data_IF_811815528567
#
_entry.id   IF_811815528567
#
_cell.length_a   1.000
_cell.length_b   1.000
_cell.length_c   1.000
_cell.angle_alpha   90.00
_cell.angle_beta   90.00
_cell.angle_gamma   90.00
#
_symmetry.space_group_name_H-M   'P 1'
#
loop_
_entity.id
_entity.type
_entity.pdbx_description
1 polymer ?
#
# COMPACT_ATOMS: atom_id res chain seq x y z
N UNK A 1 3.91 7.82 60.12
CA UNK A 1 3.14 6.78 59.30
C UNK A 1 3.10 7.65 57.99
N UNK A 2 4.11 7.03 56.87
CA UNK A 2 3.91 7.47 55.34
C UNK A 2 3.57 6.49 54.68
N UNK A 3 2.28 6.93 54.01
CA UNK A 3 2.04 6.46 53.07
C UNK A 3 2.71 5.96 51.41
N UNK A 4 2.79 4.60 51.31
CA UNK A 4 3.65 4.92 49.70
C UNK A 4 3.10 5.12 49.19
N UNK A 5 3.55 5.94 47.96
CA UNK A 5 3.22 6.61 46.83
C UNK A 5 3.29 5.03 45.90
N UNK A 6 1.82 5.23 45.41
CA UNK A 6 1.45 4.39 44.24
C UNK A 6 2.32 4.81 42.67
N UNK A 7 3.58 4.09 42.75
CA UNK A 7 4.10 3.66 41.52
C UNK A 7 3.19 3.82 40.20
N UNK A 8 3.10 4.39 39.17
CA UNK A 8 2.53 4.84 38.09
C UNK A 8 2.20 3.43 37.53
N UNK A 9 1.31 2.76 37.13
CA UNK A 9 0.92 1.50 37.32
C UNK A 9 1.73 1.00 35.60
N UNK A 10 2.79 0.01 35.28
CA UNK A 10 3.74 -0.28 34.21
C UNK A 10 2.49 -0.35 33.46
N UNK A 11 2.60 0.17 32.03
CA UNK A 11 1.93 0.08 30.64
C UNK A 11 2.02 -1.21 30.70
N UNK A 12 0.62 -1.56 30.08
CA UNK A 12 0.18 -2.95 30.40
C UNK A 12 0.70 -3.57 28.80
N UNK A 13 1.61 -5.14 29.02
CA UNK A 13 1.81 -5.63 27.77
C UNK A 13 0.82 -5.73 26.86
N UNK A 14 1.00 -5.99 25.50
CA UNK A 14 0.66 -6.19 24.57
C UNK A 14 -0.79 -6.71 25.01
N UNK A 15 -1.09 -8.05 25.71
CA UNK A 15 -2.44 -8.58 26.24
C UNK A 15 -3.20 -7.40 26.56
N UNK A 16 -2.80 -6.78 27.39
CA UNK A 16 -3.70 -5.77 28.32
C UNK A 16 -3.95 -4.50 27.37
N UNK A 17 -3.26 -4.47 26.39
CA UNK A 17 -3.70 -3.52 25.21
C UNK A 17 -4.52 -4.19 24.45
N UNK A 18 -4.76 -5.27 24.02
CA UNK A 18 -5.49 -5.90 23.31
C UNK A 18 -6.56 -5.92 23.61
N UNK A 19 -7.28 -6.34 25.05
CA UNK A 19 -8.17 -6.60 25.86
C UNK A 19 -8.62 -5.71 26.46
N UNK A 20 -7.78 -4.03 25.66
CA UNK A 20 -8.56 -3.14 26.39
C UNK A 20 -9.20 -2.64 24.95
N UNK A 21 -8.34 -2.82 23.67
CA UNK A 21 -8.82 -1.81 22.49
C UNK A 21 -9.97 -2.76 21.26
N UNK A 22 -9.65 -4.38 21.54
CA UNK A 22 -10.76 -4.92 20.79
C UNK A 22 -11.53 -4.96 21.23
N UNK A 23 -12.78 -4.69 20.22
CA UNK A 23 -14.43 -4.57 20.42
C UNK A 23 -15.23 -5.57 20.41
N UNK A 24 -16.01 -5.55 21.51
CA UNK A 24 -17.08 -7.03 21.51
C UNK A 24 -17.28 -7.62 20.26
N UNK A 25 -17.94 -6.92 19.47
CA UNK A 25 -18.16 -7.46 18.11
C UNK A 25 -17.01 -8.05 17.09
N UNK A 26 -15.63 -8.02 17.31
CA UNK A 26 -14.82 -8.35 16.91
C UNK A 26 -14.02 -9.83 17.96
N UNK A 27 -14.69 -9.98 19.14
CA UNK A 27 -14.16 -11.03 19.94
C UNK A 27 -14.63 -12.29 19.78
N UNK A 28 -15.14 -12.57 18.47
CA UNK A 28 -15.83 -13.86 18.27
C UNK A 28 -14.59 -14.74 17.20
N UNK A 29 -15.04 -16.28 17.25
CA UNK A 29 -13.95 -17.11 17.02
C UNK A 29 -14.09 -17.10 15.57
N UNK A 30 -15.60 -16.99 14.55
CA UNK A 30 -15.91 -16.57 13.78
C UNK A 30 -16.56 -15.04 12.95
N UNK A 31 -15.87 -14.27 12.53
CA UNK A 31 -16.14 -13.12 11.66
C UNK A 31 -17.13 -13.03 10.50
N UNK A 32 -18.40 -12.39 10.93
CA UNK A 32 -19.44 -12.56 9.99
C UNK A 32 -19.14 -10.75 9.53
N UNK A 33 -19.04 -10.84 7.89
CA UNK A 33 -19.08 -9.43 7.22
C UNK A 33 -19.97 -9.54 6.29
N UNK A 34 -21.45 -9.00 6.52
CA UNK A 34 -22.40 -8.59 5.64
C UNK A 34 -22.14 -8.60 3.83
N UNK A 35 -21.88 -8.71 3.23
CA UNK A 35 -22.52 -8.31 1.36
C UNK A 35 -22.55 -6.91 1.78
N UNK A 36 -22.68 -6.12 2.60
CA UNK A 36 -23.15 -4.25 2.38
C UNK A 36 -21.83 -4.10 3.53
N UNK A 37 -20.98 -5.01 4.24
CA UNK A 37 -19.65 -4.15 4.29
C UNK A 37 -18.77 -3.68 3.81
N UNK A 38 -18.58 -2.35 3.26
CA UNK A 38 -17.87 -1.82 2.52
C UNK A 38 -16.10 -2.24 2.54
N UNK A 39 -16.04 -3.05 3.54
CA UNK A 39 -14.04 -3.38 4.19
C UNK A 39 -14.41 -4.94 3.40
N UNK A 40 -15.20 -5.56 3.51
CA UNK A 40 -14.83 -7.01 3.40
C UNK A 40 -15.81 -7.56 2.44
N UNK A 41 -17.06 -7.73 1.80
CA UNK A 41 -17.71 -8.84 0.62
C UNK A 41 -17.53 -7.79 -0.35
N UNK A 42 -17.70 -8.66 -1.66
CA UNK A 42 -18.33 -7.72 -3.00
C UNK A 42 -19.84 -7.31 -2.85
N UNK A 43 -20.35 -5.74 -2.93
CA UNK A 43 -21.77 -5.52 -2.36
C UNK A 43 -22.65 -6.64 -3.60
N UNK A 44 -23.77 -7.34 -3.70
CA UNK A 44 -24.60 -7.55 -4.48
C UNK A 44 -24.86 -6.33 -4.87
N UNK A 45 -24.82 -5.91 -6.10
CA UNK A 45 -25.18 -4.60 -6.58
C UNK A 45 -26.94 -4.45 -6.26
N UNK A 46 -27.48 -3.79 -5.46
CA UNK A 46 -29.01 -4.05 -4.86
C UNK A 46 -29.42 -3.14 -4.37
N UNK A 47 -29.15 -1.70 -3.99
CA UNK A 47 -29.86 -0.97 -3.67
C UNK A 47 -28.86 0.43 -3.29
N UNK A 48 -29.34 1.54 -3.89
CA UNK A 48 -29.14 3.54 -3.77
C UNK A 48 -28.90 3.99 -4.76
N UNK A 49 -29.19 5.10 -4.71
CA UNK A 49 -29.44 5.93 -5.98
C UNK A 49 -28.15 7.21 -5.66
N UNK A 50 -27.47 7.43 -7.12
CA UNK A 50 -26.71 8.28 -7.46
C UNK A 50 -26.38 9.20 -6.53
N UNK A 51 -25.13 9.51 -6.25
CA UNK A 51 -24.37 10.67 -5.69
C UNK A 51 -22.72 10.54 -5.64
N UNK A 52 -22.11 11.71 -6.67
CA UNK A 52 -21.19 11.80 -7.43
C UNK A 52 -19.73 11.50 -6.07
N UNK A 53 -18.32 10.80 -6.19
CA UNK A 53 -17.54 11.82 -5.19
C UNK A 53 -16.25 12.60 -6.26
N UNK A 54 -15.82 13.30 -5.73
CA UNK A 54 -15.15 14.29 -6.08
C UNK A 54 -13.52 13.38 -6.49
N UNK A 55 -13.21 13.77 -7.76
CA UNK A 55 -11.77 13.88 -8.07
C UNK A 55 -10.60 13.94 -7.21
N UNK A 56 -9.45 12.64 -6.90
CA UNK A 56 -8.28 12.69 -6.11
C UNK A 56 -7.97 11.62 -5.96
N UNK A 57 -7.70 10.91 -6.52
CA UNK A 57 -6.79 9.78 -6.17
C UNK A 57 -6.30 9.16 -7.56
N UNK A 58 -4.89 9.59 -7.62
CA UNK A 58 -4.13 8.74 -8.37
C UNK A 58 -3.42 7.59 -8.56
N UNK A 59 -3.98 6.80 -9.37
CA UNK A 59 -3.53 5.82 -9.21
C UNK A 59 -1.91 5.08 -9.57
N UNK A 60 -1.28 4.64 -9.08
CA UNK A 60 0.04 4.34 -9.39
C UNK A 60 0.59 3.32 -10.21
N UNK A 61 1.22 3.51 -11.53
CA UNK A 61 1.21 2.12 -12.51
C UNK A 61 2.33 1.60 -12.11
N UNK A 62 2.48 0.25 -12.24
CA UNK A 62 3.05 -1.02 -12.42
C UNK A 62 4.50 -0.54 -12.79
N UNK A 63 5.52 -0.79 -12.38
CA UNK A 63 6.89 -0.59 -13.23
C UNK A 63 7.21 -2.01 -13.23
N UNK A 64 7.32 -2.68 -14.53
CA UNK A 64 7.34 -4.05 -15.15
C UNK A 64 8.95 -4.78 -14.53
N UNK A 65 9.11 -5.65 -15.01
CA UNK A 65 10.21 -6.48 -15.25
C UNK A 65 10.25 -8.09 -15.70
N UNK A 66 10.12 -8.28 -17.25
CA UNK A 66 10.19 -9.70 -18.02
C UNK A 66 11.22 -10.60 -17.05
N UNK A 67 10.66 -11.84 -16.72
CA UNK A 67 11.77 -12.96 -16.71
C UNK A 67 11.18 -14.16 -17.13
N UNK A 68 11.82 -14.62 -18.29
CA UNK A 68 11.93 -16.10 -18.97
C UNK A 68 11.77 -17.47 -18.33
N UNK A 69 10.81 -17.78 -19.09
CA UNK A 69 10.21 -19.09 -18.45
C UNK A 69 11.17 -20.56 -18.38
N UNK A 70 11.89 -21.31 -17.62
CA UNK A 70 12.24 -22.84 -18.05
C UNK A 70 12.84 -23.50 -16.42
N UNK A 71 11.86 -24.70 -16.62
CA UNK A 71 12.01 -25.93 -15.51
C UNK A 71 10.66 -25.75 -14.71
N UNK A 72 9.61 -26.68 -15.50
CA UNK A 72 8.80 -27.92 -15.20
C UNK A 72 9.53 -29.11 -14.86
N UNK A 73 10.24 -29.74 -13.39
CA UNK A 73 10.24 -30.84 -13.54
C UNK A 73 10.42 -31.12 -11.85
N UNK A 74 9.96 -31.90 -11.40
CA UNK A 74 9.87 -32.22 -10.21
C UNK A 74 8.72 -32.39 -9.24
N UNK A 75 8.21 -33.16 -8.43
CA UNK A 75 7.20 -32.78 -7.53
C UNK A 75 5.66 -33.78 -7.88
N UNK A 76 6.01 -34.80 -7.96
CA UNK A 76 4.85 -35.93 -8.11
C UNK A 76 5.05 -36.44 -6.14
N UNK A 77 4.07 -36.20 -5.92
CA UNK A 77 3.44 -36.78 -4.64
C UNK A 77 2.73 -35.90 -2.93
N UNK A 78 1.76 -35.23 -3.78
CA UNK A 78 0.65 -34.75 -2.79
C UNK A 78 -0.55 -35.15 -3.35
N UNK A 79 -1.80 -35.40 -2.46
CA UNK A 79 -2.96 -35.68 -3.30
C UNK A 79 -3.32 -34.39 -3.80
N UNK A 80 -4.51 -34.63 -4.27
CA UNK A 80 -4.78 -33.50 -5.28
C UNK A 80 -5.78 -32.84 -4.57
N UNK A 81 -5.88 -31.14 -4.70
CA UNK A 81 -6.89 -29.81 -4.04
C UNK A 81 -6.94 -29.57 -5.20
N UNK A 82 -8.27 -29.52 -5.52
CA UNK A 82 -9.59 -28.75 -6.66
C UNK A 82 -8.75 -26.98 -6.50
N UNK A 83 -8.55 -26.46 -7.59
CA UNK A 83 -8.13 -25.06 -7.41
C UNK A 83 -9.84 -24.31 -7.89
N UNK A 84 -9.52 -23.53 -6.78
CA UNK A 84 -11.19 -22.91 -7.15
C UNK A 84 -11.21 -21.60 -8.19
N UNK A 85 -12.11 -21.36 -9.08
CA UNK A 85 -12.39 -20.40 -10.00
C UNK A 85 -12.79 -19.42 -9.87
N UNK A 86 -11.95 -17.74 -9.89
CA UNK A 86 -12.74 -16.38 -9.17
C UNK A 86 -14.43 -16.74 -9.84
N UNK A 87 -15.02 -15.73 -8.44
CA UNK A 87 -16.21 -15.96 -9.36
C UNK A 87 -16.84 -14.64 -10.60
N UNK A 88 -17.93 -15.19 -11.08
CA UNK A 88 -18.24 -13.94 -11.90
C UNK A 88 -18.65 -12.68 -11.12
N UNK A 89 -17.68 -11.82 -11.48
CA UNK A 89 -17.77 -10.13 -11.70
C UNK A 89 -19.23 -9.90 -12.34
N UNK A 90 -19.82 -9.25 -12.02
CA UNK A 90 -21.51 -8.67 -12.46
C UNK A 90 -21.15 -7.64 -13.10
N UNK A 91 -20.34 -7.63 -14.75
CA UNK A 91 -20.37 -6.99 -15.32
C UNK A 91 -21.95 -5.92 -16.13
N UNK A 92 -22.03 -4.87 -15.95
CA UNK A 92 -22.96 -4.29 -16.30
C UNK A 92 -23.26 -4.89 -17.78
N UNK A 93 -24.42 -5.61 -17.96
CA UNK A 93 -25.24 -6.34 -19.45
C UNK A 93 -24.95 -5.01 -20.01
N UNK A 94 -23.80 -5.42 -21.01
CA UNK A 94 -24.24 -4.98 -23.23
C UNK A 94 -25.02 -6.39 -23.02
N UNK A 95 -26.66 -6.28 -23.28
CA UNK A 95 -27.10 -7.45 -23.22
C UNK A 95 -26.56 -8.56 -23.88
N UNK A 96 -26.19 -9.97 -22.92
CA UNK A 96 -25.80 -10.86 -23.46
C UNK A 96 -24.45 -11.59 -23.20
N UNK A 97 -23.66 -11.23 -22.67
CA UNK A 97 -22.27 -12.05 -22.46
C UNK A 97 -21.24 -11.94 -21.53
N UNK A 98 -21.59 -13.31 -20.99
CA UNK A 98 -20.97 -13.41 -19.57
C UNK A 98 -19.17 -14.07 -19.54
N UNK A 99 -18.55 -13.41 -20.97
CA UNK A 99 -17.41 -14.28 -21.41
C UNK A 99 -16.29 -13.32 -20.63
N UNK A 100 -16.30 -11.97 -19.81
CA UNK A 100 -15.06 -11.68 -19.54
C UNK A 100 -14.81 -12.54 -17.94
N UNK A 101 -13.13 -12.90 -18.48
CA UNK A 101 -12.17 -13.06 -16.97
C UNK A 101 -11.10 -12.06 -16.69
N UNK A 102 -11.43 -11.14 -17.62
CA UNK A 102 -9.95 -10.19 -17.46
C UNK A 102 -10.82 -8.57 -17.56
N UNK A 103 -9.91 -7.72 -16.20
CA UNK A 103 -10.21 -6.11 -16.51
C UNK A 103 -9.58 -5.39 -17.25
N UNK A 104 -9.52 -5.37 -18.46
CA UNK A 104 -9.08 -4.24 -19.45
C UNK A 104 -9.81 -3.19 -19.61
N UNK A 105 -9.13 -1.79 -19.50
CA UNK A 105 -10.26 -0.81 -19.71
C UNK A 105 -11.32 -0.73 -20.82
N UNK A 106 -12.34 -0.46 -20.68
CA UNK A 106 -13.35 -0.38 -21.77
C UNK A 106 -13.08 0.40 -23.52
N UNK A 107 -12.31 -1.07 -23.92
CA UNK A 107 -12.24 -0.30 -25.39
C UNK A 107 -11.72 -1.41 -25.72
N UNK A 108 -11.67 -2.80 -25.15
CA UNK A 108 -11.43 -4.33 -26.20
C UNK A 108 -11.98 -5.38 -25.25
N UNK A 109 -13.42 -6.02 -25.65
CA UNK A 109 -13.14 -7.70 -24.47
C UNK A 109 -12.75 -8.32 -25.96
N UNK A 110 -11.30 -9.26 -25.67
CA UNK A 110 -10.87 -9.80 -26.56
C UNK A 110 -11.48 -10.97 -27.65
N UNK A 111 -13.01 -11.12 -27.31
CA UNK A 111 -13.74 -11.90 -27.98
C UNK A 111 -14.94 -11.13 -28.66
N UNK A 112 -15.47 -10.15 -28.57
CA UNK A 112 -16.66 -8.94 -29.03
C UNK A 112 -16.16 -7.61 -29.99
N UNK A 113 -15.94 -7.98 -31.12
CA UNK A 113 -15.79 -6.33 -31.69
C UNK A 113 -17.43 -6.58 -32.10
N UNK A 114 -18.43 -5.63 -31.28
CA UNK A 114 -19.82 -5.54 -31.47
C UNK A 114 -19.52 -4.66 -32.65
N UNK A 115 -19.73 -4.04 -33.84
CA UNK A 115 -20.00 -3.01 -34.87
C UNK A 115 -21.25 -2.84 -34.96
N UNK A 116 -21.96 -1.72 -34.10
CA UNK A 116 -23.00 -1.30 -34.62
C UNK A 116 -22.99 -0.15 -35.52
N UNK A 117 -23.07 -0.99 -37.25
CA UNK A 117 -23.13 -0.02 -38.06
C UNK A 117 -24.11 0.53 -38.43
N UNK A 118 -24.69 1.65 -37.63
CA UNK A 118 -25.80 2.83 -37.76
C UNK A 118 -25.16 3.99 -37.08
N UNK A 119 -23.63 4.58 -36.75
CA UNK A 119 -23.76 5.91 -36.42
C UNK A 119 -23.43 6.54 -37.40
N UNK A 120 -23.48 7.68 -38.14
CA UNK A 120 -22.88 8.80 -38.82
C UNK A 120 -22.08 9.29 -38.43
N UNK A 121 -20.48 9.19 -38.22
CA UNK A 121 -19.05 10.15 -37.94
C UNK A 121 -18.62 9.13 -37.52
N UNK A 122 -17.89 8.03 -37.39
CA UNK A 122 -16.60 7.22 -37.27
C UNK A 122 -15.35 7.06 -38.05
N UNK A 123 -13.93 7.40 -37.76
CA UNK A 123 -13.00 7.85 -38.52
C UNK A 123 -12.55 6.85 -39.33
N UNK A 124 -12.26 6.98 -40.57
CA UNK A 124 -11.58 6.03 -41.69
C UNK A 124 -10.57 5.60 -41.33
N UNK A 125 -9.94 4.92 -39.81
CA UNK A 125 -8.60 4.01 -39.75
C UNK A 125 -8.75 3.17 -38.96
N UNK A 126 -9.96 1.96 -39.22
CA UNK A 126 -10.09 0.70 -39.10
C UNK A 126 -10.48 -0.39 -40.36
N UNK A 127 -10.12 0.33 -41.28
CA UNK A 127 -10.39 -0.66 -42.64
C UNK A 127 -8.95 -1.69 -42.41
N UNK A 128 -8.40 -1.79 -41.53
CA UNK A 128 -6.87 -2.78 -41.65
C UNK A 128 -6.98 -3.89 -40.42
N UNK A 129 -7.71 -4.87 -39.97
CA UNK A 129 -7.63 -5.54 -38.89
C UNK A 129 -7.67 -7.09 -39.69
N UNK A 130 -6.82 -7.76 -39.54
CA UNK A 130 -7.37 -9.05 -39.85
C UNK A 130 -8.80 -9.77 -38.69
N UNK A 131 -9.68 -9.75 -39.03
CA UNK A 131 -10.73 -10.59 -38.30
C UNK A 131 -9.93 -11.94 -37.94
N UNK A 132 -9.79 -12.00 -36.56
CA UNK A 132 -9.44 -13.22 -35.32
C UNK A 132 -10.35 -14.13 -34.89
N UNK A 133 -11.20 -14.78 -35.41
CA UNK A 133 -11.48 -15.88 -34.89
C UNK A 133 -12.97 -15.26 -33.74
N UNK A 134 -14.42 -15.32 -34.82
CA UNK A 134 -15.27 -15.16 -34.08
C UNK A 134 -16.04 -16.45 -32.73
N UNK A 135 -15.85 -15.87 -31.57
CA UNK A 135 -16.42 -16.67 -30.63
C UNK A 135 -17.89 -17.39 -30.79
N UNK A 136 -17.96 -18.37 -30.93
CA UNK A 136 -19.37 -18.66 -31.10
C UNK A 136 -20.11 -19.14 -30.04
N UNK A 137 -20.76 -18.08 -29.79
CA UNK A 137 -22.32 -18.05 -28.98
C UNK A 137 -22.69 -19.47 -28.71
N UNK A 138 -22.39 -20.22 -27.30
CA UNK A 138 -23.00 -21.16 -26.81
C UNK A 138 -24.69 -21.20 -27.37
N UNK A 139 -25.69 -22.37 -27.28
CA UNK A 139 -26.77 -22.65 -27.41
C UNK A 139 -27.03 -22.06 -26.06
N UNK A 140 -28.23 -20.89 -26.13
CA UNK A 140 -28.62 -20.48 -25.11
C UNK A 140 -29.49 -20.97 -23.68
N UNK A 141 -28.76 -20.80 -22.92
CA UNK A 141 -28.95 -21.36 -21.50
C UNK A 141 -28.04 -22.49 -21.10
N UNK A 142 -27.38 -22.71 -21.75
CA UNK A 142 -25.77 -23.11 -21.07
C UNK A 142 -24.40 -22.16 -20.35
N UNK A 143 -24.48 -22.98 -19.06
CA UNK A 143 -23.82 -23.01 -17.87
C UNK A 143 -22.81 -23.85 -17.90
N UNK A 144 -22.07 -23.50 -17.21
CA UNK A 144 -20.65 -24.12 -16.85
C UNK A 144 -21.57 -25.22 -15.50
N UNK A 145 -21.42 -26.38 -16.06
CA UNK A 145 -22.05 -27.74 -14.67
C UNK A 145 -21.80 -27.47 -13.45
N UNK A 146 -20.89 -26.65 -13.09
CA UNK A 146 -20.83 -26.93 -11.62
C UNK A 146 -22.38 -25.49 -11.06
N UNK A 147 -23.01 -26.52 -9.75
CA UNK A 147 -24.43 -26.58 -9.53
C UNK A 147 -24.37 -24.33 -9.37
N UNK A 148 -23.44 -23.99 -8.86
CA UNK A 148 -23.23 -22.52 -8.49
C UNK A 148 -22.27 -21.48 -9.63
N UNK A 149 -22.17 -22.02 -10.51
CA UNK A 149 -20.90 -21.17 -11.80
C UNK A 149 -22.65 -20.86 -13.03
N UNK A 150 -22.14 -19.98 -13.02
CA UNK A 150 -23.34 -19.16 -14.13
C UNK A 150 -22.53 -18.78 -15.46
N UNK A 151 -20.97 -18.58 -15.23
CA UNK A 151 -20.24 -18.67 -16.51
C UNK A 151 -20.06 -19.91 -17.65
N UNK A 152 -19.89 -19.16 -19.04
CA UNK A 152 -20.44 -19.81 -19.90
C UNK A 152 -19.32 -21.16 -19.76
N UNK A 153 -19.19 -22.42 -20.14
CA UNK A 153 -18.31 -22.98 -20.91
C UNK A 153 -17.79 -22.95 -21.97
N UNK A 154 -16.31 -23.49 -21.71
CA UNK A 154 -15.40 -23.14 -22.98
C UNK A 154 -15.55 -24.11 -23.59
N UNK A 155 -15.84 -23.92 -25.06
CA UNK A 155 -15.48 -24.45 -25.80
C UNK A 155 -16.68 -25.92 -26.17
N UNK A 156 -15.64 -26.74 -26.64
CA UNK A 156 -16.77 -28.45 -25.85
C UNK A 156 -16.54 -28.95 -24.70
N UNK A 157 -16.29 -27.93 -23.97
CA UNK A 157 -16.14 -28.40 -22.22
C UNK A 157 -17.72 -28.42 -21.77
N UNK A 158 -17.82 -29.14 -20.47
CA UNK A 158 -19.21 -28.73 -20.05
C UNK A 158 -18.46 -27.54 -18.49
N UNK A 159 -17.41 -27.33 -19.01
CA UNK A 159 -17.12 -26.48 -17.51
C UNK A 159 -16.85 -24.94 -18.05
N UNK A 160 -16.53 -24.19 -17.22
CA UNK A 160 -15.48 -22.74 -17.90
C UNK A 160 -14.28 -23.02 -17.99
N UNK A 161 -13.66 -21.84 -18.41
CA UNK A 161 -12.22 -21.66 -18.41
C UNK A 161 -11.43 -22.31 -17.34
N UNK A 162 -11.80 -22.00 -15.69
CA UNK A 162 -11.15 -22.21 -14.73
C UNK A 162 -11.39 -23.34 -14.11
N UNK A 163 -12.55 -23.82 -14.64
CA UNK A 163 -12.90 -24.85 -14.35
C UNK A 163 -12.77 -26.25 -15.25
N UNK A 164 -12.57 -26.00 -15.96
CA UNK A 164 -11.87 -26.48 -17.42
C UNK A 164 -10.20 -26.57 -17.10
N UNK A 165 -9.99 -25.69 -16.92
CA UNK A 165 -8.34 -26.26 -15.94
C UNK A 165 -7.92 -26.89 -15.08
N UNK A 166 -8.71 -26.68 -13.99
CA UNK A 166 -8.59 -27.74 -12.94
C UNK A 166 -9.39 -29.08 -13.00
N UNK A 167 -10.13 -29.19 -13.92
CA UNK A 167 -10.76 -30.49 -14.32
C UNK A 167 -9.51 -31.38 -15.20
N UNK A 168 -9.01 -30.77 -16.03
CA UNK A 168 -7.64 -31.27 -16.93
C UNK A 168 -6.58 -31.60 -16.21
N UNK A 169 -6.05 -30.60 -14.59
CA UNK A 169 -5.07 -31.08 -14.12
C UNK A 169 -5.66 -32.24 -12.58
N UNK A 170 -6.81 -32.78 -12.80
CA UNK A 170 -7.01 -33.55 -11.42
C UNK A 170 -7.36 -34.51 -12.57
N UNK A 171 -6.49 -34.88 -13.63
CA UNK A 171 -6.75 -35.96 -14.24
C UNK A 171 -7.85 -36.31 -15.21
N UNK A 172 -8.64 -35.31 -15.52
CA UNK A 172 -9.89 -35.26 -16.05
C UNK A 172 -11.17 -36.67 -15.47
N UNK A 173 -11.47 -36.16 -14.30
CA UNK A 173 -12.30 -37.25 -13.95
C UNK A 173 -13.75 -37.19 -14.62
N UNK A 174 -14.52 -37.96 -13.94
CA UNK A 174 -15.71 -37.90 -14.93
C UNK A 174 -16.46 -36.66 -14.49
N UNK A 175 -17.47 -36.31 -15.50
CA UNK A 175 -17.62 -34.62 -15.23
C UNK A 175 -18.85 -34.51 -13.85
N UNK A 176 -19.69 -35.16 -13.91
CA UNK A 176 -21.00 -35.19 -13.04
C UNK A 176 -20.05 -35.85 -11.37
N UNK A 177 -19.37 -36.93 -11.43
CA UNK A 177 -18.63 -36.79 -10.49
C UNK A 177 -17.82 -35.78 -10.16
N UNK A 178 -16.88 -34.69 -10.95
CA UNK A 178 -16.61 -33.76 -10.84
C UNK A 178 -17.30 -32.41 -10.07
N UNK A 179 -18.34 -32.39 -10.63
CA UNK A 179 -19.76 -31.36 -10.64
C UNK A 179 -20.00 -31.90 -9.13
N UNK A 180 -20.34 -32.82 -8.57
CA UNK A 180 -21.32 -33.39 -7.35
C UNK A 180 -20.10 -32.93 -6.22
N UNK A 181 -18.75 -33.06 -6.42
CA UNK A 181 -17.83 -32.52 -5.04
C UNK A 181 -17.91 -30.81 -4.91
N UNK A 182 -19.06 -30.70 -5.78
CA UNK A 182 -19.13 -28.72 -5.56
C UNK A 182 -20.73 -29.05 -4.83
N UNK A 183 -21.17 -29.81 -4.75
CA UNK A 183 -22.96 -29.82 -4.37
C UNK A 183 -23.30 -29.49 -2.55
N UNK A 184 -22.66 -30.28 -2.32
CA UNK A 184 -22.21 -30.43 -0.67
C UNK A 184 -21.91 -28.63 -0.05
N UNK A 185 -22.21 -27.40 -0.30
CA UNK A 185 -21.19 -26.21 0.31
C UNK A 185 -22.59 -25.47 1.03
N UNK A 186 -23.23 -25.32 2.25
CA UNK A 186 -23.52 -24.24 3.15
C UNK A 186 -22.65 -22.89 2.99
N UNK A 187 -23.01 -21.87 3.80
CA UNK A 187 -22.84 -20.57 2.89
C UNK A 187 -21.40 -20.27 2.87
N UNK A 188 -20.49 -19.74 1.88
CA UNK A 188 -19.59 -19.72 1.07
C UNK A 188 -18.36 -19.05 1.85
N UNK A 189 -17.41 -19.89 1.97
CA UNK A 189 -16.15 -19.87 3.58
C UNK A 189 -15.50 -18.46 2.77
N UNK A 190 -16.14 -17.68 1.63
CA UNK A 190 -15.97 -16.62 0.87
C UNK A 190 -16.42 -15.15 1.88
N UNK A 191 -17.59 -15.10 2.74
CA UNK A 191 -18.21 -14.25 4.08
C UNK A 191 -17.52 -14.17 5.13
N UNK A 192 -16.53 -15.61 5.96
CA UNK A 192 -16.61 -15.56 7.25
C UNK A 192 -15.23 -16.21 7.15
N UNK A 193 -14.40 -15.18 8.73
CA UNK A 193 -13.32 -15.33 8.85
C UNK A 193 -13.18 -16.47 10.45
N UNK A 194 -12.58 -17.57 10.01
CA UNK A 194 -12.75 -18.55 11.39
C UNK A 194 -11.14 -17.94 11.73
N UNK A 195 -11.40 -17.86 13.09
CA UNK A 195 -10.09 -17.71 13.79
C UNK A 195 -9.65 -18.64 15.22
N UNK A 196 -10.59 -19.79 15.29
CA UNK A 196 -10.57 -21.01 15.62
C UNK A 196 -10.03 -21.87 16.19
N UNK A 197 -8.89 -21.61 15.19
CA UNK A 197 -7.31 -22.40 15.02
C UNK A 197 -6.28 -21.79 15.72
N UNK A 198 -6.66 -20.63 15.72
CA UNK A 198 -5.47 -19.92 16.59
C UNK A 198 -6.00 -19.42 18.06
N UNK A 199 -4.22 -19.83 18.81
CA UNK A 199 -4.55 -19.98 20.34
C UNK A 199 -4.36 -18.49 20.74
N UNK A 200 -5.05 -18.21 22.11
CA UNK A 200 -4.55 -17.25 23.21
C UNK A 200 -4.50 -15.92 22.53
N UNK A 201 -3.13 -15.22 22.77
CA UNK A 201 -2.69 -13.89 22.33
C UNK A 201 -3.20 -13.50 20.64
N UNK A 202 -2.60 -14.54 19.67
CA UNK A 202 -2.22 -14.13 18.21
C UNK A 202 -3.98 -13.94 17.98
N UNK A 203 -5.13 -14.68 18.71
CA UNK A 203 -6.45 -14.52 18.37
C UNK A 203 -6.95 -13.26 18.20
N UNK A 204 -6.34 -12.78 19.44
CA UNK A 204 -6.75 -11.56 19.97
C UNK A 204 -6.19 -10.36 19.48
N UNK A 205 -4.93 -10.70 18.12
CA UNK A 205 -4.06 -9.97 17.80
C UNK A 205 -4.64 -9.52 16.37
N UNK A 206 -5.07 -10.49 15.81
CA UNK A 206 -5.67 -10.92 14.03
C UNK A 206 -7.03 -10.37 14.16
N UNK A 207 -7.77 -10.25 15.73
CA UNK A 207 -9.38 -9.55 15.94
C UNK A 207 -9.17 -8.25 15.64
N UNK A 208 -7.47 -7.54 16.70
CA UNK A 208 -7.41 -6.19 16.36
C UNK A 208 -7.26 -6.03 15.38
N UNK A 209 -6.35 -6.60 13.79
CA UNK A 209 -6.27 -6.49 13.16
C UNK A 209 -6.69 -5.83 11.82
N UNK A 210 -8.25 -7.06 12.70
CA UNK A 210 -9.23 -7.28 11.29
C UNK A 210 -10.23 -5.78 11.82
N UNK A 211 -10.41 -5.24 12.87
CA UNK A 211 -10.99 -4.01 13.45
C UNK A 211 -10.64 -2.97 12.90
N UNK A 212 -9.21 -3.02 13.27
CA UNK A 212 -7.96 -1.76 12.95
C UNK A 212 -8.56 -0.99 11.34
N UNK A 213 -8.47 -2.17 10.21
CA UNK A 213 -8.52 -2.58 9.22
C UNK A 213 -10.28 -1.77 8.86
N UNK A 214 -10.74 -2.69 9.50
CA UNK A 214 -12.59 -2.01 8.93
C UNK A 214 -12.80 -0.35 9.46
N UNK A 215 -12.00 -0.28 10.31
CA UNK A 215 -12.43 1.01 11.03
C UNK A 215 -11.71 2.38 10.21
N UNK A 216 -10.19 1.83 9.35
CA UNK A 216 -9.48 2.88 8.78
C UNK A 216 -10.60 2.46 7.38
N UNK A 217 -11.11 2.15 6.70
CA UNK A 217 -12.12 1.70 5.44
C UNK A 217 -10.94 1.17 4.65
N UNK A 218 -9.69 0.50 4.83
CA UNK A 218 -8.58 0.70 4.02
C UNK A 218 -9.44 -0.70 3.09
N UNK A 219 -9.29 -0.44 1.88
CA UNK A 219 -9.53 -1.58 0.54
C UNK A 219 -10.23 -2.63 0.90
N UNK A 220 -10.81 -3.00 0.31
CA UNK A 220 -11.38 -4.57 0.01
C UNK A 220 -10.29 -5.86 0.36
N UNK A 221 -10.29 -6.60 1.42
CA UNK A 221 -9.63 -7.81 1.19
C UNK A 221 -10.91 -8.65 1.66
N UNK A 222 -10.42 -9.94 1.15
CA UNK A 222 -11.16 -10.70 0.83
C UNK A 222 -11.83 -12.29 1.99
N UNK A 223 -12.23 -12.36 3.13
CA UNK A 223 -12.40 -13.49 4.31
C UNK A 223 -11.25 -14.51 3.40
N UNK A 224 -10.80 -14.78 1.91
CA UNK A 224 -10.15 -16.47 1.87
C UNK A 224 -8.65 -15.62 1.62
N UNK A 225 -8.52 -14.25 1.59
CA UNK A 225 -6.96 -14.01 1.70
C UNK A 225 -6.72 -14.07 3.34
N UNK A 226 -7.45 -13.40 4.11
CA UNK A 226 -7.18 -13.74 5.72
C UNK A 226 -6.96 -15.50 6.41
N UNK A 227 -8.28 -16.13 5.45
CA UNK A 227 -8.20 -17.36 5.92
C UNK A 227 -7.29 -18.01 5.35
N UNK A 228 -6.28 -17.37 4.40
CA UNK A 228 -4.71 -18.25 4.27
C UNK A 228 -3.57 -17.98 5.04
N UNK A 229 -3.76 -16.56 5.55
CA UNK A 229 -2.66 -16.04 6.30
C UNK A 229 -2.94 -17.08 7.62
N UNK A 230 -4.49 -16.99 7.65
CA UNK A 230 -5.09 -17.79 9.84
C UNK A 230 -3.96 -19.40 9.67
N UNK A 231 -4.18 -20.02 7.99
CA UNK A 231 -3.99 -21.01 8.23
C UNK A 231 -2.04 -20.98 8.06
N UNK A 232 -1.42 -20.83 7.68
CA UNK A 232 -0.15 -20.37 7.58
C UNK A 232 0.21 -20.40 8.89
N UNK A 233 -0.56 -19.49 9.71
CA UNK A 233 0.36 -18.81 11.19
C UNK A 233 0.13 -20.40 12.12
N UNK A 234 -1.47 -20.82 12.04
CA UNK A 234 -1.52 -21.78 13.05
C UNK A 234 -0.91 -23.29 12.32
N UNK A 235 -0.22 -23.30 10.81
CA UNK A 235 0.99 -24.08 10.82
C UNK A 235 1.84 -23.95 11.62
N UNK A 236 2.57 -23.01 11.13
CA UNK A 236 4.27 -22.73 11.93
C UNK A 236 3.65 -22.49 13.56
N UNK A 237 2.71 -22.02 14.18
CA UNK A 237 2.29 -22.68 15.57
C UNK A 237 2.99 -21.46 16.75
N UNK A 238 2.93 -19.80 15.63
CA UNK A 238 3.53 -18.93 16.65
C UNK A 238 2.62 -18.57 17.45
N UNK A 239 2.61 -18.38 18.84
CA UNK A 239 2.05 -17.44 19.78
C UNK A 239 1.49 -15.81 19.69
N UNK A 240 2.44 -15.50 18.93
CA UNK A 240 2.18 -14.20 18.85
C UNK A 240 2.61 -13.63 17.37
N UNK A 241 2.59 -12.44 16.55
CA UNK A 241 2.52 -11.57 15.47
C UNK A 241 4.08 -11.14 15.81
N UNK A 242 4.45 -10.60 17.22
CA UNK A 242 5.82 -10.06 18.06
C UNK A 242 6.97 -11.37 17.75
N UNK A 243 6.80 -12.56 18.02
CA UNK A 243 7.31 -13.39 17.77
C UNK A 243 8.84 -13.22 17.15
N UNK A 244 8.75 -12.70 15.84
CA UNK A 244 9.19 -12.15 14.64
C UNK A 244 9.50 -10.68 14.06
N UNK A 245 10.44 -10.19 14.23
CA UNK A 245 10.53 -8.85 13.60
C UNK A 245 9.47 -8.91 11.92
N UNK A 246 9.60 -7.89 11.63
CA UNK A 246 8.67 -7.52 10.44
C UNK A 246 9.42 -7.93 9.34
N UNK A 247 10.64 -8.10 9.06
CA UNK A 247 11.55 -8.54 8.21
C UNK A 247 11.71 -9.59 7.86
N UNK A 248 11.34 -10.66 9.10
CA UNK A 248 11.81 -12.28 9.06
C UNK A 248 10.05 -12.74 8.78
N UNK A 249 9.01 -11.73 8.96
CA UNK A 249 7.97 -12.07 8.80
C UNK A 249 7.75 -11.65 7.09
N UNK A 250 8.49 -11.13 6.11
CA UNK A 250 8.76 -10.69 4.96
C UNK A 250 9.35 -11.69 4.18
N UNK A 251 10.12 -12.09 4.84
CA UNK A 251 11.16 -12.87 4.04
C UNK A 251 9.88 -14.42 4.09
N UNK A 252 9.92 -14.84 5.03
CA UNK A 252 8.65 -16.07 5.36
C UNK A 252 7.61 -15.97 4.50
N UNK A 253 7.09 -15.16 4.68
CA UNK A 253 5.69 -14.78 3.94
C UNK A 253 6.19 -15.04 2.15
N UNK A 254 7.17 -14.59 1.96
CA UNK A 254 7.86 -14.69 0.48
C UNK A 254 7.98 -16.17 0.03
N UNK A 255 8.19 -17.07 0.95
CA UNK A 255 8.52 -18.29 0.82
C UNK A 255 7.40 -19.64 1.07
N UNK A 256 6.45 -19.02 2.41
CA UNK A 256 5.53 -19.71 2.30
C UNK A 256 3.81 -19.54 1.64
N UNK A 257 3.83 -18.08 1.22
CA UNK A 257 2.72 -17.45 0.87
C UNK A 257 2.84 -17.43 -0.73
N UNK A 258 1.68 -17.85 -1.64
CA UNK A 258 2.55 -17.63 -3.27
C UNK A 258 1.59 -15.99 -3.34
N UNK A 259 0.56 -15.77 -2.59
CA UNK A 259 -0.09 -14.58 -3.39
C UNK A 259 0.16 -13.44 -2.63
N UNK A 260 0.15 -12.14 -3.31
CA UNK A 260 0.54 -11.22 -3.29
C UNK A 260 -0.43 -10.24 -1.89
N UNK A 261 -1.44 -10.33 -1.98
CA UNK A 261 -2.75 -10.01 -1.21
C UNK A 261 -2.47 -10.52 0.09
N UNK A 262 -2.08 -11.99 0.40
CA UNK A 262 -1.88 -12.45 1.94
C UNK A 262 -0.94 -11.55 2.42
N UNK A 263 0.61 -12.32 1.29
CA UNK A 263 1.87 -11.74 2.03
C UNK A 263 1.50 -9.95 2.43
N UNK A 264 0.85 -9.10 1.47
CA UNK A 264 0.70 -7.80 2.38
C UNK A 264 -0.29 -7.37 3.04
N UNK A 265 -1.49 -8.71 3.30
CA UNK A 265 -2.26 -8.48 5.47
C UNK A 265 -1.15 -8.97 5.89
N UNK A 266 -0.45 -9.99 5.87
CA UNK A 266 0.47 -10.57 6.57
C UNK A 266 1.72 -9.17 7.20
N UNK A 267 2.16 -8.64 6.25
CA UNK A 267 3.06 -7.69 6.75
C UNK A 267 2.19 -6.41 7.26
N UNK A 268 1.03 -6.00 7.08
CA UNK A 268 0.39 -5.43 7.49
C UNK A 268 -0.34 -5.28 8.87
N UNK A 269 -0.61 -7.11 9.05
CA UNK A 269 -0.91 -7.43 10.42
C UNK A 269 0.00 -7.08 11.92
N UNK A 270 1.19 -7.73 10.90
CA UNK A 270 2.69 -7.41 12.03
C UNK A 270 2.93 -6.18 12.36
N UNK A 271 2.51 -5.82 11.40
CA UNK A 271 3.12 -3.47 11.69
C UNK A 271 1.74 -3.32 12.66
N UNK A 272 0.76 -3.09 11.91
CA UNK A 272 -0.41 -2.93 13.44
C UNK A 272 -0.05 -3.38 14.81
N UNK A 273 0.31 -4.38 14.98
CA UNK A 273 0.84 -5.18 15.89
C UNK A 273 1.87 -4.60 17.29
N UNK A 274 3.31 -4.70 16.12
CA UNK A 274 3.71 -3.60 16.12
C UNK A 274 3.89 -2.32 16.65
N UNK A 275 3.02 -1.17 16.23
CA UNK A 275 2.41 -0.64 16.75
C UNK A 275 1.40 -0.31 17.68
N UNK A 276 0.99 -1.25 18.25
CA UNK A 276 -0.01 -1.16 19.43
C UNK A 276 0.91 -1.53 20.84
N UNK A 277 1.88 -2.32 20.53
CA UNK A 277 2.46 -2.92 21.70
C UNK A 277 3.72 -1.86 22.18
N UNK A 278 4.27 -1.72 21.29
CA UNK A 278 4.99 -0.05 21.28
C UNK A 278 4.31 1.86 21.73
N UNK A 279 4.51 1.89 22.96
CA UNK A 279 3.92 3.41 23.38
C UNK A 279 3.70 4.24 21.92
N UNK A 280 2.71 4.57 21.40
CA UNK A 280 3.37 5.43 20.03
C UNK A 280 3.59 6.79 20.51
N UNK A 281 3.32 7.67 19.55
CA UNK A 281 3.67 9.46 19.65
C UNK A 281 5.33 9.31 19.64
N UNK A 282 5.50 10.82 20.31
CA UNK A 282 7.08 11.55 20.18
C UNK A 282 7.57 10.64 21.29
N UNK A 283 7.25 10.70 22.45
CA UNK A 283 8.69 9.89 23.14
C UNK A 283 9.18 8.82 22.62
N UNK A 284 8.55 8.01 22.01
CA UNK A 284 8.78 6.36 21.42
C UNK A 284 9.53 6.65 20.29
N UNK A 285 8.95 7.42 19.35
CA UNK A 285 9.54 7.84 17.92
C UNK A 285 10.69 8.53 17.93
N UNK A 286 11.15 9.61 18.88
CA UNK A 286 12.35 10.73 19.18
C UNK A 286 13.05 10.55 19.34
N UNK A 287 13.72 9.16 20.02
CA UNK A 287 14.66 8.75 20.65
C UNK A 287 15.87 8.29 19.17
N UNK A 288 14.63 7.54 18.29
CA UNK A 288 15.09 6.77 17.03
C UNK A 288 15.74 7.60 16.00
N UNK A 289 16.34 7.21 15.41
CA UNK A 289 16.92 7.13 14.16
C UNK A 289 15.61 7.17 12.30
N UNK A 290 15.21 6.56 12.99
CA UNK A 290 13.69 5.91 11.65
C UNK A 290 12.71 6.44 12.59
N UNK A 291 11.75 7.35 11.97
CA UNK A 291 10.76 7.44 12.33
C UNK A 291 9.56 7.38 11.44
N UNK A 292 8.56 6.20 12.12
CA UNK A 292 7.36 5.71 11.13
C UNK A 292 6.15 6.82 11.81
N UNK A 293 6.25 7.16 10.31
CA UNK A 293 5.06 8.64 10.81
C UNK A 293 3.72 8.14 11.26
N UNK A 294 3.41 6.70 10.92
CA UNK A 294 2.14 6.78 10.91
C UNK A 294 2.03 6.55 12.66
N UNK A 295 2.62 5.89 13.34
CA UNK A 295 2.87 6.60 15.15
C UNK A 295 2.85 7.53 15.28
N UNK A 296 2.75 8.86 14.69
CA UNK A 296 2.61 9.89 14.83
C UNK A 296 1.71 10.78 14.30
N UNK A 297 0.55 10.01 14.15
CA UNK A 297 -0.71 10.57 13.59
C UNK A 297 -0.78 11.15 11.72
N UNK A 298 0.24 10.50 11.30
CA UNK A 298 0.24 10.65 9.72
C UNK A 298 -0.11 9.67 8.96
N UNK A 299 -0.92 9.89 7.61
CA UNK A 299 -1.01 8.57 6.65
C UNK A 299 -0.17 8.34 6.23
N UNK A 300 -0.17 7.21 5.61
CA UNK A 300 0.32 6.01 4.82
C UNK A 300 1.77 5.90 5.65
N UNK A 301 2.64 5.10 4.70
CA UNK A 301 3.70 4.29 6.00
C UNK A 301 5.25 4.91 5.58
N UNK A 302 5.11 6.20 5.47
CA UNK A 302 6.35 7.22 5.09
C UNK A 302 6.84 7.06 6.81
N UNK A 303 8.53 6.91 6.32
CA UNK A 303 9.46 7.06 7.32
C UNK A 303 10.19 7.99 7.26
N UNK A 304 10.75 9.18 8.09
CA UNK A 304 11.66 9.73 8.37
C UNK A 304 13.49 8.88 8.61
N UNK A 305 14.02 9.14 7.98
CA UNK A 305 15.33 8.51 8.28
C UNK A 305 16.45 9.51 8.66
N UNK A 306 17.32 9.24 9.65
CA UNK A 306 18.13 10.49 9.77
C UNK A 306 19.50 9.53 10.29
N UNK A 307 19.35 7.97 9.98
CA UNK A 307 20.63 7.57 10.04
C UNK A 307 21.29 7.81 8.93
N UNK A 308 21.28 8.81 8.09
CA UNK A 308 22.02 9.13 6.73
C UNK A 308 22.81 10.13 6.75
N UNK A 309 22.56 11.17 8.57
CA UNK A 309 23.16 12.15 9.05
C UNK A 309 24.61 11.65 9.88
N UNK A 310 25.54 10.93 9.66
CA UNK A 310 26.58 10.64 10.17
C UNK A 310 27.27 11.15 11.42
N UNK A 311 27.32 12.97 11.22
CA UNK A 311 27.26 13.83 12.51
C UNK A 311 26.84 13.63 14.09
N UNK A 312 26.43 13.07 14.93
CA UNK A 312 25.63 13.03 15.86
C UNK A 312 24.66 14.21 16.41
N UNK A 313 25.68 15.16 16.64
CA UNK A 313 24.81 16.90 17.13
C UNK A 313 24.53 17.28 15.91
N UNK A 314 24.75 17.17 14.45
CA UNK A 314 23.81 17.48 13.60
C UNK A 314 22.24 16.38 13.47
N UNK A 315 22.60 15.53 13.64
CA UNK A 315 21.35 14.77 13.95
C UNK A 315 20.27 15.17 14.58
N UNK A 316 20.86 15.31 16.09
CA UNK A 316 19.75 15.08 16.76
C UNK A 316 19.24 16.92 16.70
N UNK A 317 19.58 18.38 16.13
CA UNK A 317 19.77 19.20 15.37
C UNK A 317 18.20 19.08 14.58
N UNK A 318 18.78 18.22 13.32
CA UNK A 318 17.60 17.49 13.09
C UNK A 318 16.56 17.07 12.94
N UNK A 319 16.64 16.31 14.27
CA UNK A 319 15.91 15.60 14.57
C UNK A 319 14.88 16.79 15.36
N UNK A 320 15.23 17.81 16.25
CA UNK A 320 14.85 18.72 17.05
C UNK A 320 14.42 19.45 16.41
N UNK A 321 14.68 19.78 14.95
CA UNK A 321 14.00 21.09 14.17
C UNK A 321 13.00 20.10 13.25
N UNK A 322 13.18 18.81 12.53
CA UNK A 322 12.00 18.12 12.09
C UNK A 322 10.73 17.90 12.64
N UNK A 323 10.69 17.36 14.03
CA UNK A 323 9.82 17.57 15.31
C UNK A 323 8.95 18.90 15.63
N UNK A 324 9.78 20.07 15.70
CA UNK A 324 9.02 21.23 15.88
C UNK A 324 8.16 21.70 14.45
N UNK A 325 8.72 21.64 13.31
CA UNK A 325 8.27 22.19 12.06
C UNK A 325 7.23 20.80 11.89
N UNK A 326 7.03 19.84 12.12
CA UNK A 326 5.85 19.14 12.13
C UNK A 326 5.03 19.37 13.01
N UNK A 327 5.52 19.87 14.30
CA UNK A 327 4.30 20.11 15.76
C UNK A 327 3.53 21.27 15.34
N UNK A 328 4.57 22.48 14.44
CA UNK A 328 3.74 23.97 14.21
C UNK A 328 2.84 23.39 12.85
N UNK A 329 2.49 22.36 12.91
CA UNK A 329 1.51 21.84 11.91
C UNK A 329 2.15 21.85 10.08
N UNK A 330 3.10 22.06 9.64
CA UNK A 330 3.68 21.88 8.26
C UNK A 330 3.37 20.05 8.55
N UNK A 331 2.95 19.43 6.88
CA UNK A 331 2.67 18.93 6.49
C UNK A 331 4.03 18.01 6.18
N UNK A 332 3.96 16.47 6.01
CA UNK A 332 4.85 15.81 6.58
C UNK A 332 6.38 15.78 5.33
N UNK A 333 5.90 16.39 4.32
CA UNK A 333 7.39 16.34 3.49
C UNK A 333 8.04 17.96 3.60
N UNK A 334 7.06 19.03 4.04
CA UNK A 334 7.46 20.28 4.22
C UNK A 334 8.30 20.27 5.63
N UNK A 335 7.41 19.76 6.07
CA UNK A 335 8.25 19.75 8.00
C UNK A 335 9.23 18.82 8.34
N UNK A 336 9.27 17.82 7.60
CA UNK A 336 10.51 16.81 7.29
C UNK A 336 11.31 16.10 6.33
N UNK A 337 10.26 15.24 4.97
CA UNK A 337 10.68 14.97 4.08
C UNK A 337 12.09 16.14 3.64
N UNK A 338 11.29 16.92 2.78
CA UNK A 338 12.85 17.63 2.51
C UNK A 338 13.83 18.30 3.12
N UNK A 339 13.02 18.70 4.51
CA UNK A 339 14.35 18.88 5.69
C UNK A 339 15.59 17.81 5.79
N UNK A 340 15.24 16.63 5.73
CA UNK A 340 16.38 15.60 6.33
C UNK A 340 17.03 15.24 4.85
N UNK A 341 16.48 15.61 3.84
CA UNK A 341 17.16 15.19 2.34
C UNK A 341 17.99 16.07 2.51
N UNK A 342 17.71 17.54 2.53
CA UNK A 342 19.25 18.14 2.27
C UNK A 342 19.72 17.93 3.69
N UNK A 343 19.65 18.29 4.90
CA UNK A 343 20.53 18.00 5.90
C UNK A 343 21.51 16.46 6.14
N UNK A 344 21.02 15.46 5.66
CA UNK A 344 21.73 14.39 5.02
C UNK A 344 22.84 14.73 3.82
N UNK A 345 22.39 15.34 2.87
CA UNK A 345 23.46 15.75 2.03
C UNK A 345 24.45 16.99 2.77
N UNK A 346 23.96 17.45 3.23
CA UNK A 346 24.76 18.61 3.65
C UNK A 346 25.57 17.81 4.86
N UNK A 347 25.24 17.08 5.68
CA UNK A 347 25.96 15.77 6.42
C UNK A 347 27.16 14.91 5.76
N UNK A 348 26.85 14.72 4.67
CA UNK A 348 27.76 14.12 3.81
C UNK A 348 28.91 14.55 3.05
N UNK A 349 28.36 15.74 2.70
CA UNK A 349 29.49 17.04 2.87
C UNK A 349 30.47 17.34 3.93
N UNK A 350 29.94 17.76 4.73
CA UNK A 350 30.38 17.94 6.13
C UNK A 350 31.62 16.44 6.88
N UNK A 351 30.78 15.43 6.34
CA UNK A 351 32.24 14.58 6.65
C UNK A 351 33.17 13.89 5.83
N UNK A 352 32.58 14.84 4.13
CA UNK A 352 33.96 14.61 3.60
C UNK A 352 35.05 15.36 3.83
N UNK A 353 34.88 16.52 4.18
CA UNK A 353 35.78 17.63 4.49
C UNK A 353 36.13 17.53 5.94
N UNK A 354 35.68 16.46 6.75
CA UNK A 354 36.46 16.43 8.29
C UNK A 354 35.78 17.48 9.25
N UNK A 355 34.53 17.86 9.42
CA UNK A 355 33.73 18.82 9.94
C UNK A 355 33.04 17.75 11.05
N UNK A 356 33.81 17.97 12.38
CA UNK A 356 33.26 16.54 13.82
C UNK A 356 32.30 18.12 14.84
N UNK A 357 32.32 19.66 14.24
CA UNK A 357 31.38 20.11 15.56
C UNK A 357 30.88 21.43 14.54
N UNK A 358 29.66 21.43 15.23
CA UNK A 358 29.17 22.45 14.93
C UNK A 358 29.55 24.11 14.81
N UNK A 359 30.71 24.60 15.48
CA UNK A 359 31.62 26.01 15.52
C UNK A 359 32.52 25.76 14.67
N UNK A 360 32.69 24.42 13.56
CA UNK A 360 33.46 25.08 12.60
C UNK A 360 32.48 25.18 11.08
N UNK A 361 31.31 25.38 11.46
CA UNK A 361 30.41 25.58 10.14
C UNK A 361 30.24 27.22 10.06
N UNK A 362 31.55 27.87 9.51
CA UNK A 362 31.45 29.23 9.34
C UNK A 362 31.47 29.48 7.77
N UNK A 363 31.78 30.63 7.41
CA UNK A 363 30.90 31.11 6.08
C UNK A 363 31.85 30.71 5.55
N UNK A 364 33.08 30.52 5.10
CA UNK A 364 34.44 29.53 4.48
C UNK A 364 33.63 28.28 3.91
N UNK A 365 33.01 27.41 5.12
CA UNK A 365 33.06 26.04 4.92
C UNK A 365 31.71 25.93 4.02
N UNK A 366 30.65 27.03 4.40
CA UNK A 366 29.24 27.34 3.52
C UNK A 366 29.80 27.34 2.02
N UNK A 367 30.59 28.68 1.79
CA UNK A 367 31.13 28.14 0.42
C UNK A 367 31.26 27.51 -0.50
N UNK A 368 32.31 26.49 -0.01
CA UNK A 368 33.07 25.25 -0.39
C UNK A 368 31.53 24.37 0.01
N UNK A 369 30.29 24.40 0.52
CA UNK A 369 29.38 23.81 0.49
C UNK A 369 28.66 23.95 -1.17
N UNK A 370 28.87 25.28 -1.41
CA UNK A 370 28.20 26.04 -2.11
C UNK A 370 29.08 25.43 -3.88
N UNK A 371 30.11 25.54 -3.71
CA UNK A 371 30.65 24.70 -4.69
C UNK A 371 30.56 23.44 -4.88
N UNK A 372 30.45 22.57 -4.23
CA UNK A 372 29.95 21.06 -4.29
C UNK A 372 28.41 20.98 -4.70
N UNK A 373 28.14 21.66 -4.21
CA UNK A 373 26.42 22.03 -4.68
C UNK A 373 26.21 22.25 -5.89
N UNK A 374 27.14 22.70 -6.37
CA UNK A 374 27.41 23.13 -8.31
C UNK A 374 27.39 22.07 -8.94
N UNK A 375 28.67 21.38 -8.35
CA UNK A 375 29.82 20.41 -9.18
C UNK A 375 28.36 19.13 -9.22
N UNK A 376 27.45 18.94 -8.46
CA UNK A 376 25.99 18.00 -8.64
C UNK A 376 25.47 18.35 -9.98
N UNK A 377 25.32 17.34 -10.62
CA UNK A 377 24.22 17.84 -12.07
C UNK A 377 22.99 18.08 -11.46
N UNK A 378 22.75 18.76 -10.44
CA UNK A 378 21.49 18.88 -9.92
C UNK A 378 20.70 20.29 -10.52
N UNK A 379 19.38 20.20 -11.02
CA UNK A 379 18.76 21.52 -11.61
C UNK A 379 18.97 22.78 -10.47
N UNK A 380 19.31 24.04 -11.03
CA UNK A 380 18.67 25.49 -10.14
C UNK A 380 17.91 25.42 -9.32
N UNK A 381 16.71 24.76 -9.46
CA UNK A 381 15.33 24.70 -8.51
C UNK A 381 15.79 24.10 -7.18
N UNK A 382 16.22 22.75 -7.52
CA UNK A 382 16.64 22.15 -6.61
C UNK A 382 17.61 22.84 -5.50
N UNK A 383 19.08 22.84 -6.31
CA UNK A 383 19.81 23.89 -5.46
C UNK A 383 19.27 24.68 -4.80
N UNK A 384 18.76 25.75 -5.19
CA UNK A 384 18.02 26.91 -4.61
C UNK A 384 17.01 26.56 -3.06
N UNK A 385 16.57 25.01 -3.19
CA UNK A 385 15.65 24.93 -2.20
C UNK A 385 16.65 23.79 -0.70
N UNK A 386 18.11 23.10 -1.83
CA UNK A 386 19.04 23.29 -0.60
C UNK A 386 19.62 24.06 0.37
N UNK A 387 19.59 25.34 -0.47
CA UNK A 387 20.58 26.73 0.46
C UNK A 387 19.26 27.20 0.72
N UNK A 388 18.27 27.18 0.79
CA UNK A 388 16.84 27.96 1.48
C UNK A 388 16.37 26.98 2.88
N UNK A 389 16.13 25.74 2.46
CA UNK A 389 16.76 24.88 3.97
C UNK A 389 17.45 25.00 4.43
N UNK A 390 18.49 25.24 4.73
CA UNK A 390 20.06 25.04 5.32
C UNK A 390 20.03 26.35 6.21
N UNK A 391 19.63 27.30 5.04
CA UNK A 391 19.53 28.94 5.73
C UNK A 391 18.09 29.07 6.88
N UNK A 392 17.44 28.44 6.51
CA UNK A 392 15.89 28.10 7.88
C UNK A 392 16.33 27.28 8.82
N UNK A 393 17.33 26.27 8.63
CA UNK A 393 17.43 25.41 9.40
C UNK A 393 18.61 26.02 10.46
N UNK A 394 19.77 26.60 9.94
CA UNK A 394 20.43 27.55 10.89
C UNK A 394 19.86 29.11 11.92
N UNK A 395 18.77 29.13 10.66
CA UNK A 395 17.80 30.51 11.30
C UNK A 395 17.45 30.05 12.58
N UNK A 396 16.50 28.75 12.49
CA UNK A 396 16.11 28.20 13.90
C UNK A 396 17.27 27.60 14.91
N UNK A 397 18.16 27.23 15.18
CA UNK A 397 18.98 26.24 15.81
C UNK A 397 19.46 27.83 16.75
N UNK A 398 19.73 29.25 15.76
CA UNK A 398 19.97 30.73 16.22
C UNK A 398 18.57 31.03 16.96
N UNK A 399 17.80 31.17 16.23
CA UNK A 399 16.43 31.65 17.32
C UNK A 399 15.95 30.81 18.54
N UNK A 400 15.86 29.39 18.42
CA UNK A 400 15.35 28.38 19.47
C UNK A 400 16.39 28.46 20.16
N UNK A 401 18.15 28.81 20.27
CA UNK A 401 18.79 28.49 21.11
C UNK A 401 18.96 27.19 21.13
N UNK A 402 19.19 26.26 19.95
CA UNK A 402 19.32 24.84 20.45
C UNK A 402 21.01 24.58 20.62
N UNK A 403 21.52 25.32 19.94
CA UNK A 403 23.10 25.50 20.26
C UNK A 403 23.48 26.88 19.80
N UNK A 404 24.39 27.01 20.98
CA UNK A 404 24.83 28.77 20.89
C UNK A 404 26.48 29.12 20.50
N UNK A 405 26.80 27.78 19.86
CA UNK A 405 28.33 27.60 19.22
C UNK A 405 28.13 27.68 17.76
N UNK A 406 27.39 27.63 17.06
CA UNK A 406 26.86 27.88 15.51
C UNK A 406 27.22 29.36 14.92
N UNK A 407 28.06 29.59 14.58
CA UNK A 407 28.89 30.87 14.44
C UNK A 407 28.18 32.02 14.16
N UNK A 408 28.16 33.06 14.14
CA UNK A 408 27.04 34.04 13.47
C UNK A 408 27.47 34.11 12.14
N UNK A 409 28.35 33.85 11.48
CA UNK A 409 28.75 34.35 9.74
C UNK A 409 28.41 33.00 8.87
N UNK A 410 27.57 31.88 9.77
CA UNK A 410 27.06 30.60 8.93
C UNK A 410 25.83 31.30 8.70
N UNK A 411 25.76 31.98 7.63
CA UNK A 411 24.41 31.80 6.93
C UNK A 411 24.75 32.12 5.26
N UNK A 412 23.92 32.20 4.22
CA UNK A 412 23.34 32.36 2.97
C UNK A 412 23.06 33.21 2.68
N UNK A 413 23.09 34.26 1.84
CA UNK A 413 22.57 35.63 1.36
C UNK A 413 22.02 35.58 -0.21
N UNK A 414 21.28 36.15 -0.60
CA UNK A 414 20.70 36.66 -1.46
C UNK A 414 21.48 36.16 -2.78
N UNK A 415 22.95 36.62 -2.91
CA UNK A 415 23.79 36.32 -4.07
C UNK A 415 24.12 34.28 -3.83
N UNK A 416 23.97 33.87 -3.16
CA UNK A 416 24.36 32.21 -2.99
C UNK A 416 23.44 31.64 -3.87
N UNK A 417 21.77 31.93 -3.79
CA UNK A 417 20.76 31.51 -4.92
C UNK A 417 21.42 31.40 -5.94
N UNK A 418 21.29 30.39 -6.97
CA UNK A 418 21.12 30.29 -8.16
C UNK A 418 19.79 31.02 -8.27
N UNK A 419 20.60 31.59 -9.93
CA UNK A 419 19.76 32.87 -10.86
C UNK A 419 18.75 31.98 -11.38
N UNK A 420 17.27 32.52 -10.64
CA UNK A 420 16.19 31.79 -11.73
C UNK A 420 16.40 31.62 -13.04
N UNK A 421 16.21 31.28 -13.87
CA UNK A 421 15.72 31.32 -15.51
C UNK A 421 13.85 32.37 -15.15
N UNK A 422 14.37 33.29 -15.96
CA UNK A 422 12.97 34.00 -16.24
C UNK A 422 12.22 33.05 -16.49
N UNK A 423 11.24 32.74 -16.00
CA UNK A 423 9.86 31.82 -16.74
C UNK A 423 9.24 32.64 -17.68
N UNK A 424 9.31 32.74 -18.26
CA UNK A 424 8.92 33.65 -19.34
C UNK A 424 6.97 33.18 -19.63
N UNK A 425 6.47 34.33 -19.20
CA UNK A 425 4.73 34.55 -19.25
C UNK A 425 4.23 33.55 -19.71
N UNK A 426 3.61 32.29 -19.42
CA UNK A 426 2.90 31.32 -20.12
C UNK A 426 2.08 32.04 -20.45
N UNK A 427 1.93 32.40 -21.91
CA UNK A 427 0.54 33.70 -22.35
C UNK A 427 -0.35 32.25 -22.47
N UNK A 428 -1.49 32.58 -21.74
CA UNK A 428 -2.65 31.90 -21.98
C UNK A 428 -3.41 31.86 -23.54
N UNK A 429 -3.22 30.85 -24.20
CA UNK A 429 -4.11 30.56 -24.83
C UNK A 429 -5.37 31.76 -25.22
N UNK A 430 -5.06 32.65 -26.27
CA UNK A 430 -6.83 33.26 -26.10
C UNK A 430 -7.78 32.70 -25.95
N UNK A 431 -7.80 31.57 -26.88
CA UNK A 431 -9.02 30.54 -26.51
C UNK A 431 -9.53 30.15 -25.00
N UNK A 432 -8.48 30.52 -24.32
CA UNK A 432 -9.29 30.11 -23.01
C UNK A 432 -9.69 31.34 -22.28
N UNK A 433 -9.49 32.58 -22.55
CA UNK A 433 -10.16 33.84 -22.60
C UNK A 433 -11.60 34.02 -22.93
N UNK A 434 -12.35 33.27 -24.24
CA UNK A 434 -13.67 33.45 -24.63
C UNK A 434 -14.32 32.92 -24.12
N UNK A 435 -14.24 31.75 -22.99
CA UNK A 435 -15.35 31.21 -22.47
C UNK A 435 -15.64 31.61 -20.81
N UNK A 436 -15.79 33.15 -20.83
CA UNK A 436 -15.53 33.83 -19.09
C UNK A 436 -16.13 35.22 -19.91
N UNK A 437 -16.95 35.14 -20.94
CA UNK A 437 -17.72 36.18 -21.18
C UNK A 437 -19.15 35.23 -21.48
N UNK A 438 -19.98 34.78 -21.13
CA UNK A 438 -21.38 34.50 -20.89
C UNK A 438 -22.27 34.91 -19.28
#
# INVERSE_FOLDING_TARGET
>A
MSVPSLKPAAPPGLLGKLMAEVRHGFRSNVLEFGPEDPCLVEPSAGSRGASEPPADSVCVKDIGNGGTTKDARLWSSLLPRPIRGGGANNLTSAAGCPAAVTALPAAACVGCTHNDGNAPGGPAWLDGWPNRSRSKQPAAGVTCRIPHCELWPQGTSAFCQTHTTTWKVNGRPDIDAFADQFADQTPLASEQIRLDRLAGQLKLELQYVLQRRHDDRQGKLTPDVVMRVVKALAAIGVGSLLNHDEDIWHDWARSTINDTRSRGFLSYASRVIADLAEAGGWDAEYPRDVWRMRRLGYDGDRTLRFGGIPQPWLRDLAKRWARWRLSTGLGLEAGGGRPVVVLTRFAGFLADIGVESIDRIDRPVLERYLANLRGDSIGAQRRGTHIGLLNRFFAAVRQHRWDTDLPADAMFFAEDYPKRDERLPRALAEQVMVSSRI
#
